data_IF_000366914641
#
_entry.id   IF_000366914641
#
_cell.length_a   1.000
_cell.length_b   1.000
_cell.length_c   1.000
_cell.angle_alpha   90.00
_cell.angle_beta   90.00
_cell.angle_gamma   90.00
#
_symmetry.space_group_name_H-M   'P 1'
#
loop_
_entity.id
_entity.type
_entity.pdbx_description
1 polymer ?
#
# COMPACT_ATOMS: atom_id res chain seq x y z
N UNK A 1 7.81 29.80 -28.21
CA UNK A 1 9.15 29.49 -28.06
C UNK A 1 9.58 27.88 -27.05
N UNK A 2 9.43 26.73 -27.86
CA UNK A 2 9.42 25.92 -27.60
C UNK A 2 10.43 25.64 -26.07
N UNK A 3 10.14 25.11 -24.79
CA UNK A 3 10.71 24.74 -23.87
C UNK A 3 11.37 23.95 -23.73
N UNK A 4 11.59 22.84 -24.52
CA UNK A 4 12.05 21.62 -24.90
C UNK A 4 13.30 21.30 -25.74
N UNK A 5 14.86 21.28 -25.41
CA UNK A 5 15.36 21.24 -26.22
C UNK A 5 15.63 19.94 -27.49
N UNK A 6 14.83 18.92 -27.35
CA UNK A 6 14.75 18.03 -27.86
C UNK A 6 13.49 17.68 -28.73
N UNK A 7 13.28 16.96 -30.09
CA UNK A 7 11.91 16.80 -30.71
C UNK A 7 10.96 15.79 -29.81
N UNK A 8 11.84 14.78 -29.59
CA UNK A 8 11.60 13.76 -28.84
C UNK A 8 10.65 14.42 -27.54
N UNK A 9 10.94 15.14 -26.82
CA UNK A 9 10.41 15.64 -25.55
C UNK A 9 8.40 16.69 -25.59
N UNK A 10 9.11 17.56 -27.63
CA UNK A 10 7.47 18.02 -27.58
C UNK A 10 6.63 16.53 -27.88
N UNK A 11 7.58 15.30 -28.40
CA UNK A 11 6.43 14.78 -28.78
C UNK A 11 6.10 13.91 -28.00
N UNK A 12 6.81 13.55 -26.69
CA UNK A 12 6.21 12.74 -25.50
C UNK A 12 4.91 13.90 -24.93
N UNK A 13 5.96 15.17 -24.76
CA UNK A 13 4.77 15.98 -24.14
C UNK A 13 3.51 16.29 -24.72
N UNK A 14 3.31 16.11 -25.70
CA UNK A 14 1.84 15.87 -26.84
C UNK A 14 1.43 14.83 -26.27
N UNK A 15 2.66 13.54 -26.20
CA UNK A 15 1.35 12.24 -25.62
C UNK A 15 1.03 12.15 -24.41
N UNK A 16 0.67 13.05 -23.74
CA UNK A 16 0.25 13.16 -22.48
C UNK A 16 -0.74 14.55 -22.49
N UNK A 17 -0.60 15.29 -23.38
CA UNK A 17 -1.91 16.19 -23.78
C UNK A 17 -3.09 15.04 -24.68
N UNK A 18 -2.88 14.51 -25.69
CA UNK A 18 -3.72 13.37 -25.83
C UNK A 18 -4.31 12.19 -24.92
N UNK A 19 -3.46 12.03 -23.96
CA UNK A 19 -4.02 11.05 -23.09
C UNK A 19 -4.62 11.57 -22.33
N UNK A 20 -4.66 12.96 -21.66
CA UNK A 20 -5.36 13.20 -20.88
C UNK A 20 -7.01 13.93 -21.28
N UNK A 21 -6.89 14.52 -22.89
CA UNK A 21 -8.28 15.16 -23.44
C UNK A 21 -8.93 13.52 -23.87
N UNK A 22 -8.30 12.39 -24.28
CA UNK A 22 -9.13 10.88 -24.37
C UNK A 22 -9.54 10.29 -23.58
N UNK A 23 -8.99 10.97 -22.05
CA UNK A 23 -8.75 10.48 -20.54
C UNK A 23 -8.38 8.37 -20.52
N UNK A 24 -7.36 9.01 -21.51
CA UNK A 24 -6.39 7.08 -21.00
C UNK A 24 -5.64 7.18 -20.24
N UNK A 25 -4.83 8.60 -19.76
CA UNK A 25 -4.36 8.65 -18.80
C UNK A 25 -3.84 7.80 -17.75
N UNK A 26 -3.09 7.09 -17.55
CA UNK A 26 -2.50 6.46 -16.15
C UNK A 26 -2.17 6.98 -14.92
N UNK A 27 -0.79 7.36 -15.88
CA UNK A 27 0.20 8.18 -14.63
C UNK A 27 1.46 8.80 -15.54
N UNK A 28 1.89 9.14 -14.92
CA UNK A 28 3.12 9.72 -15.57
C UNK A 28 4.61 9.84 -14.08
N UNK A 29 5.54 9.32 -14.84
CA UNK A 29 6.58 9.28 -13.71
C UNK A 29 7.28 9.95 -14.29
N UNK A 30 8.25 11.25 -14.08
CA UNK A 30 9.40 11.75 -13.90
C UNK A 30 10.27 11.47 -13.20
N UNK A 31 11.75 11.43 -13.61
CA UNK A 31 13.06 10.86 -12.37
C UNK A 31 14.28 11.11 -12.85
N UNK A 32 14.96 11.01 -12.49
CA UNK A 32 16.41 11.54 -12.06
C UNK A 32 16.68 13.11 -12.49
N UNK A 33 16.05 13.70 -11.33
CA UNK A 33 15.51 15.53 -11.08
C UNK A 33 16.82 15.49 -11.13
N UNK A 34 17.17 17.39 -12.18
CA UNK A 34 18.72 17.62 -11.71
C UNK A 34 17.75 19.61 -11.76
N UNK A 35 17.46 19.74 -11.66
CA UNK A 35 16.49 21.20 -11.17
C UNK A 35 16.83 21.79 -9.42
N UNK A 36 16.64 22.57 -9.05
CA UNK A 36 16.98 23.40 -7.74
C UNK A 36 16.08 22.82 -6.84
N UNK A 37 15.48 21.99 -6.94
CA UNK A 37 14.82 21.02 -5.46
C UNK A 37 15.27 20.23 -5.49
N UNK A 38 15.85 20.32 -3.75
CA UNK A 38 16.78 19.24 -3.29
C UNK A 38 16.07 18.27 -2.58
N UNK A 39 17.33 17.02 -2.54
CA UNK A 39 16.65 15.66 -2.26
C UNK A 39 16.01 15.11 -3.38
N UNK A 40 15.05 15.65 -4.51
CA UNK A 40 13.92 15.43 -4.88
C UNK A 40 14.55 14.20 -6.00
N UNK A 41 13.77 12.77 -5.82
CA UNK A 41 13.98 11.82 -6.29
C UNK A 41 13.51 11.71 -7.62
N UNK A 42 11.65 11.51 -7.59
CA UNK A 42 11.14 11.68 -8.46
C UNK A 42 9.74 12.01 -8.29
N UNK A 43 9.25 12.80 -9.36
CA UNK A 43 7.52 13.05 -9.07
C UNK A 43 6.59 12.20 -9.98
N UNK A 44 5.60 11.82 -9.59
CA UNK A 44 4.25 11.19 -10.28
C UNK A 44 3.19 11.61 -10.53
N UNK A 45 2.87 11.66 -11.26
CA UNK A 45 1.33 12.55 -11.71
C UNK A 45 0.41 11.17 -11.64
N UNK A 46 -0.58 11.61 -11.44
CA UNK A 46 -2.26 10.47 -11.19
C UNK A 46 -3.21 11.89 -11.97
N UNK A 47 -4.22 10.99 -12.46
CA UNK A 47 -5.59 12.17 -12.44
C UNK A 47 -6.63 11.37 -11.14
N UNK A 48 -6.72 12.44 -10.74
CA UNK A 48 -8.28 12.15 -9.39
C UNK A 48 -9.02 13.23 -9.28
N UNK A 49 -10.02 12.62 -8.72
CA UNK A 49 -11.58 13.36 -8.87
C UNK A 49 -11.40 14.03 -6.91
N UNK A 50 -11.27 15.26 -6.78
CA UNK A 50 -11.25 15.76 -5.58
C UNK A 50 -12.68 16.60 -5.48
N UNK A 51 -13.56 16.39 -4.45
CA UNK A 51 -15.09 18.19 -4.71
C UNK A 51 -15.41 17.28 -5.90
N UNK A 52 -15.95 16.35 -7.03
CA UNK A 52 -16.19 16.34 -8.20
C UNK A 52 -15.70 17.25 -9.34
N UNK A 53 -14.27 17.60 -9.21
CA UNK A 53 -13.33 17.70 -9.68
C UNK A 53 -12.55 17.64 -10.43
N UNK A 54 -11.92 16.63 -11.38
CA UNK A 54 -10.81 16.09 -11.92
C UNK A 54 -9.51 17.02 -11.77
N UNK A 55 -8.66 16.76 -11.35
CA UNK A 55 -7.16 17.31 -10.87
C UNK A 55 -6.30 16.20 -11.51
N UNK A 56 -4.94 16.80 -11.53
CA UNK A 56 -3.50 16.01 -11.61
C UNK A 56 -3.02 16.05 -10.02
N UNK A 57 -2.99 15.48 -9.50
CA UNK A 57 -2.03 15.01 -8.10
C UNK A 57 -1.17 14.49 -8.94
N UNK A 58 -0.07 15.72 -8.36
CA UNK A 58 1.31 15.32 -8.41
C UNK A 58 2.27 14.90 -7.08
N UNK A 59 2.99 13.62 -6.72
CA UNK A 59 3.38 12.88 -5.94
C UNK A 59 4.85 13.52 -5.92
N UNK A 60 5.47 14.48 -5.29
CA UNK A 60 7.24 14.57 -4.91
C UNK A 60 7.42 14.25 -3.96
N UNK A 61 8.23 12.43 -4.53
CA UNK A 61 9.30 11.94 -3.73
C UNK A 61 10.91 12.66 -3.43
N UNK A 62 11.04 12.76 -2.27
CA UNK A 62 11.63 13.13 -1.48
C UNK A 62 12.36 11.77 -0.84
N UNK A 63 14.01 11.89 -0.46
CA UNK A 63 14.73 11.11 0.21
C UNK A 63 14.05 10.95 1.77
N UNK A 64 13.57 12.09 2.40
CA UNK A 64 12.94 11.52 3.57
C UNK A 64 10.99 12.04 4.15
N UNK A 65 10.85 12.50 2.64
CA UNK A 65 9.46 12.83 2.80
C UNK A 65 8.56 13.03 1.41
N UNK A 66 7.23 12.90 1.38
CA UNK A 66 6.61 13.16 0.18
C UNK A 66 5.95 14.43 0.21
N UNK A 67 5.96 14.85 -0.91
CA UNK A 67 4.57 16.15 -1.15
C UNK A 67 3.60 15.66 -1.89
N UNK A 68 2.64 16.20 -1.62
CA UNK A 68 1.35 15.77 -2.30
C UNK A 68 0.55 17.17 -3.19
N UNK A 69 0.53 17.72 -4.01
CA UNK A 69 -0.25 18.93 -4.53
C UNK A 69 -0.90 18.38 -5.58
N UNK A 70 -1.91 18.86 -6.18
CA UNK A 70 -2.90 19.23 -6.89
C UNK A 70 -3.01 20.15 -7.93
N UNK A 71 -3.30 19.92 -9.28
CA UNK A 71 -3.59 21.18 -10.03
C UNK A 71 -4.69 20.85 -11.14
N UNK A 72 -5.26 22.00 -11.54
CA UNK A 72 -5.87 21.67 -12.66
C UNK A 72 -5.34 21.53 -13.64
N UNK A 73 -5.70 20.49 -14.86
CA UNK A 73 -5.30 20.13 -15.99
C UNK A 73 -4.42 21.08 -16.87
N UNK A 74 -4.37 22.41 -16.91
CA UNK A 74 -3.98 23.54 -17.26
C UNK A 74 -2.44 23.43 -16.59
N UNK A 75 -3.04 24.00 -15.51
CA UNK A 75 -1.46 24.08 -14.15
C UNK A 75 -0.46 22.76 -14.21
N UNK A 76 -1.47 21.92 -14.33
CA UNK A 76 -0.86 20.30 -14.51
C UNK A 76 0.39 20.52 -15.64
N UNK A 77 -0.11 20.97 -17.20
CA UNK A 77 0.22 20.62 -17.80
C UNK A 77 1.98 21.76 -18.37
N UNK A 78 1.53 23.15 -17.64
CA UNK A 78 2.48 23.77 -17.21
C UNK A 78 3.97 22.88 -16.99
N UNK A 79 2.96 22.58 -15.55
CA UNK A 79 4.21 22.27 -14.50
C UNK A 79 5.34 20.96 -15.34
N UNK A 80 4.35 20.12 -16.05
CA UNK A 80 5.19 19.02 -16.77
C UNK A 80 5.89 19.09 -17.35
N UNK A 81 5.53 20.65 -18.45
CA UNK A 81 6.47 20.55 -19.69
C UNK A 81 7.84 21.04 -18.84
N UNK A 82 7.84 22.42 -17.78
CA UNK A 82 9.22 22.50 -17.22
C UNK A 82 9.63 21.41 -16.35
N UNK A 83 9.47 20.50 -15.53
CA UNK A 83 9.74 19.23 -14.71
C UNK A 83 9.96 18.33 -15.88
N UNK A 84 9.87 18.20 -17.03
CA UNK A 84 9.93 17.50 -17.84
C UNK A 84 11.72 18.08 -18.54
N UNK A 85 12.03 18.80 -18.44
CA UNK A 85 13.48 19.67 -18.94
C UNK A 85 13.88 19.16 -17.99
N UNK A 86 13.54 19.76 -16.48
CA UNK A 86 14.41 19.04 -15.58
C UNK A 86 14.89 17.96 -15.17
N UNK A 87 14.45 16.94 -15.97
CA UNK A 87 14.22 15.24 -15.33
C UNK A 87 15.52 14.31 -16.64
N UNK A 88 15.90 13.68 -16.29
CA UNK A 88 16.81 13.03 -17.37
C UNK A 88 15.73 11.64 -18.18
N UNK A 89 14.50 11.17 -17.11
CA UNK A 89 14.24 10.10 -17.86
C UNK A 89 12.58 10.50 -17.15
N UNK A 90 11.56 10.04 -18.18
CA UNK A 90 9.73 10.44 -18.35
C UNK A 90 9.30 8.79 -18.63
N UNK A 91 8.54 8.44 -18.12
CA UNK A 91 7.33 6.94 -18.22
C UNK A 91 6.20 7.82 -18.44
N UNK A 92 5.45 7.39 -19.47
CA UNK A 92 4.00 7.58 -19.60
C UNK A 92 3.09 6.32 -19.62
N UNK A 93 2.51 6.23 -18.72
CA UNK A 93 1.36 4.74 -18.58
C UNK A 93 -0.19 5.38 -19.27
N UNK A 94 -0.47 4.97 -20.39
CA UNK A 94 -2.17 4.76 -20.71
C UNK A 94 -2.30 2.95 -20.31
N UNK A 95 -3.86 3.05 -20.93
CA UNK A 95 -4.68 1.92 -20.87
C UNK A 95 -3.98 0.92 -21.84
N UNK A 96 -3.41 1.47 -23.10
CA UNK A 96 -3.28 0.75 -24.57
C UNK A 96 -1.87 0.95 -24.73
N UNK A 97 -0.59 2.13 -24.01
CA UNK A 97 0.56 2.14 -24.55
C UNK A 97 1.68 2.93 -23.42
N UNK A 98 2.44 2.37 -23.54
CA UNK A 98 3.50 2.80 -22.63
C UNK A 98 4.32 3.56 -23.20
N UNK A 99 5.00 4.94 -23.02
CA UNK A 99 6.24 5.57 -23.57
C UNK A 99 6.93 6.34 -22.59
N UNK A 100 8.26 5.66 -23.35
CA UNK A 100 9.61 5.58 -21.77
C UNK A 100 10.40 7.19 -22.91
N UNK A 101 11.06 8.04 -22.15
CA UNK A 101 11.51 9.23 -22.68
C UNK A 101 12.96 9.13 -21.57
N UNK A 102 14.20 8.72 -22.19
CA UNK A 102 15.66 9.29 -21.54
C UNK A 102 16.13 10.16 -22.44
N UNK A 103 16.89 10.69 -21.86
CA UNK A 103 17.88 12.14 -22.54
C UNK A 103 18.74 11.93 -21.35
N UNK A 104 19.76 12.78 -22.00
CA UNK A 104 21.18 13.17 -21.58
C UNK A 104 21.58 14.36 -22.37
N UNK A 105 22.60 14.84 -22.24
CA UNK A 105 23.01 16.71 -22.64
C UNK A 105 23.33 16.61 -23.85
N UNK A 106 23.12 15.29 -24.76
CA UNK A 106 23.77 15.59 -26.46
C UNK A 106 22.40 14.21 -26.90
N UNK A 107 21.78 13.68 -26.68
CA UNK A 107 20.15 13.59 -27.09
C UNK A 107 19.10 12.89 -26.33
N UNK A 108 17.96 12.96 -26.74
CA UNK A 108 16.94 12.38 -26.10
C UNK A 108 16.12 10.87 -27.21
N UNK A 109 15.52 10.07 -26.63
CA UNK A 109 15.41 9.01 -27.00
C UNK A 109 13.76 8.56 -26.65
N UNK A 110 13.36 8.41 -27.41
CA UNK A 110 11.64 8.03 -27.27
C UNK A 110 11.52 6.43 -28.00
N UNK A 111 10.68 5.87 -26.97
CA UNK A 111 10.58 4.54 -27.27
C UNK A 111 8.93 4.21 -26.49
N UNK A 112 8.36 3.94 -27.70
CA UNK A 112 6.55 4.07 -27.57
C UNK A 112 6.79 1.98 -27.81
N UNK A 113 6.06 1.63 -26.56
CA UNK A 113 5.62 0.38 -26.75
C UNK A 113 3.86 0.32 -26.30
N UNK A 114 3.51 -0.80 -27.41
CA UNK A 114 1.90 -1.13 -27.47
C UNK A 114 1.81 -1.88 -26.28
N UNK A 115 0.76 -1.35 -25.05
CA UNK A 115 0.37 -3.01 -24.41
C UNK A 115 -0.56 -3.73 -25.36
N UNK A 116 -0.44 -4.68 -25.79
CA UNK A 116 -1.29 -5.89 -26.00
C UNK A 116 -2.38 -6.12 -25.74
N UNK A 117 -3.27 -5.55 -25.76
CA UNK A 117 -4.89 -5.35 -25.90
C UNK A 117 -5.52 -6.78 -25.23
N UNK A 118 -5.70 -7.01 -24.45
CA UNK A 118 -6.93 -8.16 -24.08
C UNK A 118 -7.88 -7.14 -24.13
N UNK A 119 -8.89 -7.39 -25.32
CA UNK A 119 -10.15 -6.71 -25.51
C UNK A 119 -11.25 -6.71 -24.06
N UNK A 120 -11.06 -5.87 -23.55
CA UNK A 120 -12.47 -5.84 -22.92
C UNK A 120 -13.67 -4.66 -22.73
N UNK A 121 -14.35 -4.38 -22.98
CA UNK A 121 -15.42 -3.22 -23.73
C UNK A 121 -14.95 -2.17 -22.70
N UNK A 122 -15.52 -0.67 -23.58
CA UNK A 122 -14.81 0.67 -22.48
C UNK A 122 -16.00 -0.12 -21.36
N UNK A 123 -15.22 0.36 -19.89
CA UNK A 123 -15.95 0.56 -18.68
C UNK A 123 -16.29 1.36 -18.85
N UNK A 124 -17.15 1.76 -19.10
CA UNK A 124 -18.15 3.35 -17.73
C UNK A 124 -17.09 3.02 -16.77
N UNK A 125 -16.16 4.55 -15.99
CA UNK A 125 -15.60 4.68 -14.83
C UNK A 125 -16.90 4.18 -13.65
N UNK A 126 -17.50 3.07 -13.87
CA UNK A 126 -18.02 2.57 -12.98
C UNK A 126 -16.77 2.52 -11.73
N UNK A 127 -15.68 3.60 -11.04
CA UNK A 127 -14.88 3.16 -10.41
C UNK A 127 -15.89 2.51 -9.05
N UNK A 128 -16.11 1.33 -8.78
CA UNK A 128 -16.82 0.49 -8.61
C UNK A 128 -15.97 -0.89 -9.06
N UNK A 129 -14.84 -1.47 -9.15
CA UNK A 129 -14.73 -2.47 -8.87
C UNK A 129 -15.03 -2.42 -7.06
N UNK A 130 -15.48 -3.00 -6.25
CA UNK A 130 -15.44 -3.42 -5.02
C UNK A 130 -14.81 -3.56 -4.89
N UNK A 131 -13.90 -2.95 -3.77
CA UNK A 131 -13.02 -3.40 -3.64
C UNK A 131 -13.20 -4.15 -2.64
N UNK A 132 -12.66 -5.73 -2.78
CA UNK A 132 -13.15 -6.49 -1.79
C UNK A 132 -12.35 -6.03 -0.16
N UNK A 133 -13.36 -5.56 0.37
CA UNK A 133 -13.02 -4.67 1.79
C UNK A 133 -12.71 -6.14 2.47
N UNK A 134 -11.78 -6.93 2.97
CA UNK A 134 -11.42 -7.97 3.54
C UNK A 134 -11.42 -7.58 5.65
N UNK A 135 -11.39 -6.00 5.80
CA UNK A 135 -12.09 -5.84 7.15
C UNK A 135 -13.03 -5.00 6.94
N UNK A 136 -14.28 -4.81 7.51
CA UNK A 136 -15.47 -4.69 7.31
C UNK A 136 -15.17 -2.97 8.44
N UNK A 137 -15.31 -1.82 7.75
CA UNK A 137 -15.08 -0.53 8.48
C UNK A 137 -16.40 -0.75 10.11
N UNK A 138 -17.23 -1.76 10.01
CA UNK A 138 -18.15 -1.61 10.92
C UNK A 138 -17.78 -2.73 12.32
N UNK A 139 -16.60 -3.27 12.06
CA UNK A 139 -15.88 -4.39 12.75
C UNK A 139 -15.96 -3.57 14.41
N UNK A 140 -16.15 -4.11 15.14
CA UNK A 140 -16.29 -3.05 16.58
C UNK A 140 -14.73 -2.64 17.03
N UNK A 141 -14.06 -4.05 16.71
CA UNK A 141 -12.06 -3.88 17.20
C UNK A 141 -11.88 -2.36 17.07
N UNK A 142 -12.81 -2.07 15.32
CA UNK A 142 -11.74 -0.60 14.76
C UNK A 142 -12.04 0.69 15.95
N UNK A 143 -13.32 0.25 16.29
CA UNK A 143 -13.90 1.64 17.29
C UNK A 143 -12.76 1.61 18.46
N UNK A 144 -12.65 0.36 19.15
CA UNK A 144 -11.84 0.19 20.33
C UNK A 144 -10.34 0.55 20.14
N UNK A 145 -9.39 0.54 18.98
CA UNK A 145 -8.74 0.66 18.35
C UNK A 145 -8.33 2.22 18.21
N UNK A 146 -9.71 3.01 18.10
CA UNK A 146 -9.78 4.78 17.51
C UNK A 146 -9.33 4.43 16.12
N UNK A 147 -9.44 3.50 15.59
CA UNK A 147 -9.35 3.72 13.85
C UNK A 147 -11.19 4.10 13.67
N UNK A 148 -11.74 3.75 14.16
CA UNK A 148 -13.30 4.84 13.83
C UNK A 148 -13.94 5.23 14.90
N UNK A 149 -14.87 6.00 14.35
CA UNK A 149 -15.62 7.26 15.45
C UNK A 149 -16.74 6.11 15.52
N UNK A 150 -17.89 6.57 16.48
CA UNK A 150 -19.06 6.12 17.12
C UNK A 150 -19.56 5.70 16.21
N UNK A 151 -19.84 6.31 14.88
CA UNK A 151 -20.65 6.29 13.52
C UNK A 151 -20.01 5.29 12.46
N UNK A 152 -18.75 4.70 13.43
CA UNK A 152 -18.03 3.88 12.20
C UNK A 152 -16.77 4.35 10.88
N UNK A 153 -16.94 6.09 11.05
CA UNK A 153 -16.09 6.58 10.58
C UNK A 153 -14.95 6.13 10.30
N UNK A 154 -13.67 6.12 9.75
CA UNK A 154 -12.50 6.28 9.74
C UNK A 154 -11.95 7.85 10.14
N UNK A 155 -11.41 7.91 11.58
CA UNK A 155 -10.57 8.80 12.20
C UNK A 155 -9.56 9.79 10.87
N UNK A 156 -9.52 10.37 10.30
CA UNK A 156 -9.02 11.33 9.64
C UNK A 156 -7.45 11.26 9.70
N UNK A 157 -7.01 10.95 11.21
CA UNK A 157 -5.51 10.76 10.99
C UNK A 157 -5.66 9.35 11.17
N UNK A 158 -6.41 8.40 11.52
CA UNK A 158 -6.02 6.80 11.35
C UNK A 158 -5.73 6.59 9.67
N UNK A 159 -6.33 7.08 8.69
CA UNK A 159 -6.74 7.16 7.65
C UNK A 159 -5.22 5.95 7.06
N UNK A 160 -4.27 6.56 7.15
CA UNK A 160 -2.98 5.40 7.11
C UNK A 160 -2.91 4.43 7.73
N UNK A 161 -3.33 4.10 8.94
CA UNK A 161 -3.17 3.23 9.63
C UNK A 161 -4.17 2.30 9.19
N UNK A 162 -5.66 2.57 8.58
CA UNK A 162 -6.39 1.76 8.02
C UNK A 162 -6.41 1.10 6.81
N UNK A 163 -5.27 1.91 5.99
CA UNK A 163 -4.99 1.45 4.30
C UNK A 163 -3.68 0.76 4.73
N UNK A 164 -3.06 0.40 5.80
CA UNK A 164 -2.37 -0.39 5.73
C UNK A 164 -2.64 -1.88 6.29
N UNK A 165 -3.64 -2.05 7.24
CA UNK A 165 -4.64 -2.91 7.99
C UNK A 165 -5.23 -3.63 6.49
N UNK A 166 -5.83 -2.91 5.47
CA UNK A 166 -6.48 -3.33 4.75
C UNK A 166 -5.23 -4.26 3.63
N UNK A 167 -4.02 -3.50 3.50
CA UNK A 167 -3.64 -4.33 2.74
C UNK A 167 -2.10 -5.31 3.75
N UNK A 168 -2.47 -5.09 4.44
CA UNK A 168 -1.98 -6.45 5.64
C UNK A 168 -3.01 -7.50 5.31
N UNK A 169 -3.97 -7.15 5.02
CA UNK A 169 -4.99 -8.44 5.22
C UNK A 169 -5.27 -9.35 3.67
N UNK A 170 -5.36 -8.01 2.55
CA UNK A 170 -5.13 -8.30 1.11
C UNK A 170 -3.86 -9.54 0.99
N UNK A 171 -2.37 -9.31 1.28
CA UNK A 171 -1.17 -9.91 1.20
C UNK A 171 -1.11 -10.99 1.97
N UNK A 172 -2.12 -11.40 3.30
CA UNK A 172 -2.43 -12.30 4.35
C UNK A 172 -3.50 -13.56 3.10
N UNK A 173 -4.53 -13.01 2.51
CA UNK A 173 -4.86 -13.93 2.18
C UNK A 173 -4.91 -14.22 0.80
N UNK A 174 -3.95 -13.37 0.30
CA UNK A 174 -3.45 -14.45 -0.69
C UNK A 174 -2.15 -15.26 -0.69
N UNK A 175 -1.39 -15.20 0.31
CA UNK A 175 -0.30 -15.88 0.58
C UNK A 175 -1.14 -17.33 1.38
N UNK A 176 -2.20 -17.23 2.00
CA UNK A 176 -3.02 -18.64 3.11
C UNK A 176 -3.69 -19.05 1.75
N UNK A 177 -4.17 -18.69 0.72
CA UNK A 177 -4.74 -19.50 -0.60
C UNK A 177 -3.48 -20.37 -0.83
N UNK A 178 -2.37 -20.13 -0.66
CA UNK A 178 -1.81 -21.15 -1.34
C UNK A 178 -1.24 -22.22 -0.35
N UNK A 179 -1.86 -22.25 0.93
CA UNK A 179 -1.33 -22.89 1.43
C UNK A 179 -2.50 -24.13 1.87
N UNK A 180 -2.35 -25.26 2.09
CA UNK A 180 -3.66 -26.15 2.04
C UNK A 180 -5.03 -25.55 3.17
N UNK A 181 -6.01 -24.77 2.50
CA UNK A 181 -6.84 -24.01 3.05
C UNK A 181 -8.11 -25.23 3.52
N UNK A 182 -7.77 -26.79 3.51
CA UNK A 182 -8.90 -27.17 4.48
C UNK A 182 -8.64 -26.95 6.31
N UNK A 183 -7.47 -26.74 6.86
CA UNK A 183 -7.24 -26.54 7.81
C UNK A 183 -8.07 -25.71 8.41
N UNK A 184 -9.02 -25.97 9.59
CA UNK A 184 -10.00 -24.84 10.12
C UNK A 184 -9.14 -24.31 11.51
N UNK A 185 -8.26 -24.93 12.09
CA UNK A 185 -7.66 -24.26 13.17
C UNK A 185 -6.29 -23.85 12.87
N UNK A 186 -5.87 -22.80 13.30
CA UNK A 186 -5.16 -22.18 12.96
C UNK A 186 -4.10 -21.35 13.93
N UNK A 187 -3.24 -21.96 14.79
CA UNK A 187 -1.89 -21.21 15.66
C UNK A 187 -1.15 -20.60 14.95
N UNK A 188 -1.42 -19.19 15.47
CA UNK A 188 -0.50 -17.89 14.53
C UNK A 188 -0.24 -17.18 15.72
N UNK A 189 1.00 -16.98 15.65
CA UNK A 189 1.55 -15.38 16.70
C UNK A 189 2.29 -14.58 16.00
N UNK A 190 2.40 -13.40 16.56
CA UNK A 190 2.66 -12.05 15.84
C UNK A 190 3.77 -11.55 17.15
N UNK A 191 4.96 -11.88 16.30
CA UNK A 191 6.12 -10.80 17.24
C UNK A 191 6.14 -9.51 17.01
N UNK A 192 5.93 -8.88 18.14
CA UNK A 192 6.00 -7.17 18.03
C UNK A 192 4.53 -6.34 17.67
N UNK A 193 4.21 -6.75 17.77
CA UNK A 193 2.41 -6.68 17.45
C UNK A 193 1.69 -5.69 17.88
N UNK A 194 2.61 -4.67 18.98
CA UNK A 194 2.27 -3.42 19.10
C UNK A 194 1.07 -3.01 19.59
N UNK A 195 -0.01 -2.15 19.51
CA UNK A 195 -1.20 -1.63 19.76
C UNK A 195 -2.54 -2.91 18.81
N UNK A 196 -1.41 -3.82 18.31
CA UNK A 196 -2.38 -5.49 17.91
C UNK A 196 -3.32 -4.88 16.55
N UNK A 197 -3.27 -3.95 15.71
CA UNK A 197 -4.11 -3.63 15.24
C UNK A 197 -4.19 -4.62 13.67
N UNK A 198 -2.84 -5.06 13.81
CA UNK A 198 -2.87 -6.36 12.09
C UNK A 198 -3.51 -7.59 12.78
N UNK A 199 -2.79 -7.94 14.38
CA UNK A 199 -3.87 -8.84 14.55
C UNK A 199 -4.93 -9.01 15.09
N UNK A 200 -5.75 -8.29 15.51
CA UNK A 200 -7.12 -7.79 15.76
C UNK A 200 -8.06 -7.91 14.16
N UNK A 201 -7.42 -7.30 13.14
CA UNK A 201 -7.74 -7.12 11.91
C UNK A 201 -7.42 -8.81 11.47
N UNK A 202 -6.76 -9.65 11.80
CA UNK A 202 -6.19 -11.01 11.11
C UNK A 202 -7.66 -11.59 11.51
N UNK A 203 -7.86 -11.92 12.87
CA UNK A 203 -8.57 -12.57 13.72
C UNK A 203 -10.14 -12.43 13.07
N UNK A 204 -10.32 -11.31 13.22
CA UNK A 204 -11.69 -10.75 12.31
C UNK A 204 -11.91 -11.40 11.11
N UNK A 205 -10.66 -10.82 10.54
CA UNK A 205 -11.01 -11.55 8.77
C UNK A 205 -11.04 -13.18 8.91
N UNK A 206 -10.08 -13.92 9.32
CA UNK A 206 -10.62 -15.21 9.85
C UNK A 206 -11.68 -16.33 10.40
N UNK A 207 -11.99 -15.68 11.67
CA UNK A 207 -13.32 -15.28 11.68
C UNK A 207 -14.44 -15.62 10.47
N UNK A 208 -14.64 -14.22 9.87
CA UNK A 208 -15.54 -14.05 8.84
C UNK A 208 -14.95 -15.76 7.81
N UNK A 209 -14.07 -15.45 7.97
CA UNK A 209 -13.63 -16.92 6.51
C UNK A 209 -14.35 -18.41 7.17
N UNK A 210 -14.80 -18.26 8.53
CA UNK A 210 -15.56 -19.30 9.13
C UNK A 210 -14.08 -20.64 10.10
N UNK A 211 -12.74 -19.96 10.01
CA UNK A 211 -11.93 -20.56 10.69
C UNK A 211 -11.85 -20.17 12.30
N UNK A 212 -11.05 -21.23 12.33
CA UNK A 212 -10.99 -21.02 14.09
C UNK A 212 -9.16 -20.72 14.70
N UNK A 213 -9.55 -19.09 14.30
CA UNK A 213 -7.60 -18.81 14.71
C UNK A 213 -7.29 -18.26 16.19
N UNK A 214 -6.30 -19.24 16.41
CA UNK A 214 -5.59 -19.31 18.13
C UNK A 214 -4.38 -18.27 17.68
N UNK A 215 -4.26 -16.93 18.13
CA UNK A 215 -3.81 -15.82 18.11
C UNK A 215 -3.42 -15.14 19.14
N UNK A 216 -1.90 -15.23 19.43
CA UNK A 216 -1.12 -14.37 20.36
C UNK A 216 -0.31 -13.45 20.01
N UNK A 217 -0.19 -12.29 20.17
CA UNK A 217 0.12 -10.99 20.30
C UNK A 217 1.60 -10.97 21.21
N UNK A 218 2.22 -10.94 20.46
CA UNK A 218 4.36 -10.95 21.68
C UNK A 218 4.10 -9.44 21.40
N UNK A 219 4.45 -8.74 22.57
CA UNK A 219 4.74 -7.82 22.86
C UNK A 219 5.70 -7.37 24.39
N UNK A 220 6.54 -6.33 24.12
CA UNK A 220 7.59 -6.15 24.84
C UNK A 220 7.25 -4.79 26.36
N UNK A 221 6.11 -4.08 25.83
CA UNK A 221 5.43 -3.03 26.82
C UNK A 221 4.31 -3.92 27.31
N UNK A 222 4.44 -3.78 28.83
CA UNK A 222 3.31 -4.58 29.54
C UNK A 222 2.13 -3.33 29.12
N UNK A 223 2.07 -2.31 29.16
CA UNK A 223 0.75 -1.61 29.11
C UNK A 223 0.22 -1.98 27.77
N UNK A 224 0.62 -2.27 26.48
CA UNK A 224 0.43 -2.40 25.65
C UNK A 224 -0.20 -3.91 25.45
N UNK A 225 0.10 -4.53 26.65
CA UNK A 225 -0.47 -6.02 26.21
C UNK A 225 -1.73 -5.61 26.85
N UNK A 226 -1.91 -4.63 27.98
CA UNK A 226 -3.01 -4.82 29.27
C UNK A 226 -4.42 -4.04 27.89
N UNK A 227 -3.51 -3.20 27.34
CA UNK A 227 -4.43 -2.45 26.65
C UNK A 227 -5.19 -3.53 25.31
N UNK A 228 -4.67 -4.25 24.65
CA UNK A 228 -4.62 -5.17 23.74
C UNK A 228 -5.47 -6.31 24.20
N UNK A 229 -5.06 -6.92 25.36
CA UNK A 229 -6.53 -7.91 26.28
C UNK A 229 -7.34 -7.97 26.64
N UNK A 230 -7.56 -6.04 26.95
CA UNK A 230 -8.61 -5.33 27.77
C UNK A 230 -9.71 -5.25 26.29
N UNK A 231 -8.95 -4.89 24.66
CA UNK A 231 -9.86 -4.73 23.64
C UNK A 231 -10.39 -5.80 23.35
N UNK A 232 -9.53 -7.23 23.39
CA UNK A 232 -9.99 -8.42 23.15
C UNK A 232 -11.51 -8.92 23.57
N UNK A 233 -11.13 -8.70 25.01
CA UNK A 233 -12.06 -9.05 25.88
C UNK A 233 -13.31 -8.19 25.47
N UNK A 234 -13.60 -6.55 25.62
CA UNK A 234 -14.56 -5.99 24.75
C UNK A 234 -15.28 -6.16 23.69
N UNK A 235 -14.42 -7.37 22.61
CA UNK A 235 -15.14 -7.31 21.05
C UNK A 235 -15.10 -8.92 21.21
N UNK A 236 -15.37 -9.32 22.48
CA UNK A 236 -15.71 -11.16 22.57
C UNK A 236 -14.64 -11.97 21.42
N UNK A 237 -13.42 -11.57 21.40
CA UNK A 237 -12.45 -12.31 20.86
C UNK A 237 -11.40 -13.55 21.70
N UNK A 238 -12.20 -14.38 21.86
CA UNK A 238 -12.36 -15.22 22.91
C UNK A 238 -11.13 -15.69 22.82
N UNK A 239 -10.57 -16.34 21.33
CA UNK A 239 -8.94 -16.94 20.69
C UNK A 239 -7.54 -16.33 20.66
N UNK A 240 -7.71 -14.82 20.74
CA UNK A 240 -6.97 -13.61 20.99
C UNK A 240 -6.31 -13.51 22.16
N UNK A 241 -4.83 -13.90 22.17
CA UNK A 241 -4.27 -13.46 24.01
C UNK A 241 -2.82 -12.55 22.87
N UNK A 242 -2.74 -11.81 24.35
CA UNK A 242 -1.35 -11.04 23.86
C UNK A 242 -0.58 -11.63 25.83
N UNK A 243 0.84 -11.78 25.16
CA UNK A 243 2.04 -12.12 26.08
C UNK A 243 3.09 -10.85 26.13
N UNK A 244 3.31 -10.92 27.88
CA UNK A 244 4.73 -9.73 28.02
C UNK A 244 6.18 -10.92 27.35
N UNK A 245 6.46 -9.90 26.33
CA UNK A 245 7.51 -10.68 25.98
C UNK A 245 8.41 -10.37 24.33
N UNK A 246 9.36 -11.43 24.22
CA UNK A 246 9.54 -11.37 22.61
C UNK A 246 10.06 -12.73 22.31
N UNK A 247 10.68 -12.92 20.77
CA UNK A 247 10.60 -14.65 20.45
C UNK A 247 11.19 -15.27 21.24
N UNK A 248 12.11 -15.00 22.10
CA UNK A 248 13.39 -15.34 22.66
C UNK A 248 12.41 -15.99 24.05
N UNK A 249 11.53 -15.40 24.39
CA UNK A 249 10.95 -15.54 26.04
C UNK A 249 9.40 -16.65 25.67
N UNK A 250 8.50 -16.66 24.81
CA UNK A 250 7.55 -17.07 23.84
C UNK A 250 7.73 -18.23 23.05
N UNK A 251 7.32 -19.39 23.61
CA UNK A 251 7.64 -20.42 22.88
C UNK A 251 6.53 -21.46 22.74
N UNK A 252 5.77 -20.88 21.49
CA UNK A 252 4.69 -21.87 21.22
C UNK A 252 4.57 -23.16 20.86
N UNK A 253 3.93 -24.31 21.27
CA UNK A 253 4.03 -25.59 20.71
C UNK A 253 3.67 -25.94 19.69
N UNK A 254 2.77 -25.07 19.08
CA UNK A 254 2.87 -25.48 17.60
C UNK A 254 2.43 -23.83 16.81
N UNK A 255 2.65 -23.94 15.72
CA UNK A 255 2.74 -22.79 15.01
C UNK A 255 2.67 -22.98 13.49
N UNK A 256 1.11 -22.28 12.91
CA UNK A 256 1.26 -22.68 11.74
C UNK A 256 1.47 -21.09 10.78
N UNK A 257 0.92 -20.25 11.42
CA UNK A 257 1.52 -18.83 10.78
C UNK A 257 2.26 -17.86 11.73
N UNK A 258 3.31 -17.20 11.53
CA UNK A 258 4.23 -16.34 12.19
C UNK A 258 4.27 -15.21 11.50
N UNK A 259 4.01 -14.04 12.35
CA UNK A 259 4.32 -12.51 11.65
C UNK A 259 5.12 -12.00 12.20
N UNK A 260 5.92 -11.02 12.09
CA UNK A 260 7.37 -10.60 12.52
C UNK A 260 7.33 -9.20 11.84
N UNK A 261 6.91 -8.21 11.52
CA UNK A 261 6.95 -7.38 10.57
C UNK A 261 7.63 -5.87 10.87
N UNK A 262 7.74 -6.01 12.55
CA UNK A 262 8.26 -5.18 13.42
C UNK A 262 9.60 -5.51 13.84
N UNK A 263 10.34 -6.25 13.47
CA UNK A 263 11.40 -7.15 14.32
C UNK A 263 12.55 -6.10 13.24
N UNK A 264 13.37 -6.04 14.11
CA UNK A 264 14.38 -4.84 14.06
C UNK A 264 15.62 -5.86 14.51
N UNK A 265 16.83 -5.37 14.38
CA UNK A 265 18.32 -6.15 14.51
C UNK A 265 17.76 -7.86 14.45
N UNK A 266 18.51 -8.68 15.32
CA UNK A 266 18.59 -10.18 15.32
C UNK A 266 17.10 -10.89 15.28
N UNK A 267 16.36 -9.82 15.96
CA UNK A 267 14.50 -10.28 15.97
C UNK A 267 14.18 -11.08 15.32
N UNK A 268 14.78 -10.95 13.45
CA UNK A 268 13.56 -11.44 12.31
C UNK A 268 14.68 -12.69 12.06
N UNK A 269 16.03 -12.81 12.70
CA UNK A 269 16.65 -13.83 12.55
C UNK A 269 15.95 -15.13 13.46
N UNK A 270 15.77 -14.72 14.51
CA UNK A 270 15.00 -15.60 15.42
C UNK A 270 13.49 -16.22 15.29
N UNK A 271 12.61 -15.30 14.56
CA UNK A 271 11.43 -15.39 14.38
C UNK A 271 11.59 -16.33 12.94
N UNK A 272 12.30 -16.33 12.09
CA UNK A 272 12.56 -16.87 11.10
C UNK A 272 12.68 -18.59 11.33
N UNK A 273 13.69 -18.53 12.29
CA UNK A 273 14.18 -19.37 12.89
C UNK A 273 13.30 -20.50 13.61
N UNK A 274 12.72 -19.88 14.46
CA UNK A 274 11.35 -20.53 15.17
C UNK A 274 10.08 -21.10 14.26
N UNK A 275 10.05 -19.78 12.85
CA UNK A 275 8.96 -20.84 12.38
C UNK A 275 9.20 -21.39 11.44
N UNK A 276 10.65 -22.00 11.34
CA UNK A 276 11.39 -22.96 10.54
C UNK A 276 11.22 -24.12 11.43
N UNK A 277 11.78 -23.80 12.54
CA UNK A 277 12.28 -25.17 13.75
C UNK A 277 10.60 -25.83 13.87
N UNK A 278 9.40 -24.73 14.17
CA UNK A 278 8.37 -25.59 14.24
C UNK A 278 7.46 -25.48 12.95
N UNK A 279 7.61 -25.84 11.85
CA UNK A 279 7.19 -25.88 10.73
C UNK A 279 6.10 -25.18 10.39
N UNK A 280 6.30 -23.60 10.28
CA UNK A 280 5.35 -22.96 10.24
C UNK A 280 4.77 -23.30 8.72
N UNK A 281 3.59 -23.12 8.22
CA UNK A 281 3.44 -22.93 7.18
C UNK A 281 3.54 -21.69 6.40
N UNK A 282 3.30 -20.66 7.11
CA UNK A 282 3.73 -19.27 6.71
C UNK A 282 4.29 -18.70 7.36
N UNK A 283 5.56 -17.61 6.77
CA UNK A 283 6.55 -16.32 8.04
C UNK A 283 6.18 -15.03 7.00
N UNK A 284 5.28 -14.30 7.79
CA UNK A 284 5.35 -12.63 7.04
C UNK A 284 6.21 -11.60 7.89
#
# INVERSE_FOLDING_TARGET
MSVFSFEQEQQFFHEIKQMLDQQTFERLILSQYKGELTQLEKITFRVVELHGKKQLSALYHHTTQDVTKNYSFEDGLEQIAVLITQCKQANLFSTHQEIQLKKNKKKAMLNMGKKHSVTTPPTVQAHDREKQRYVQQGSAFLKELGITDEKAQIIPSMARKWKQINKFIEIFASAYEQIDAEQKELNIVDFGSGKGYLTFALYNYLQEQQKVPLITGVELRRNLVEFCQNVAEKVHFNHLDFFEGDVRSYQPEKLDVMIALHACDIATDFAIHTGIRLNASMIM
#
